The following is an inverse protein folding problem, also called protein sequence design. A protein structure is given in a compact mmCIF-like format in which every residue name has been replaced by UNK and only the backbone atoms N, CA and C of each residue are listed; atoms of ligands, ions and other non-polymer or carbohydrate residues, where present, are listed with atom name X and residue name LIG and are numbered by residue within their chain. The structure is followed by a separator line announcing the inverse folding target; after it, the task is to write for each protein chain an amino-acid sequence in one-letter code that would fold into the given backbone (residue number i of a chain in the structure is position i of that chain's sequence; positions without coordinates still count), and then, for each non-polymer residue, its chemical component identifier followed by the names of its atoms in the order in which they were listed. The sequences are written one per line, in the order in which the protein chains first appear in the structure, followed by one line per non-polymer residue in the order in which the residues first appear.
data_IF_886513827050
#
_entry.id   IF_886513827050
#
_cell.length_a   1.000
_cell.length_b   1.000
_cell.length_c   1.000
_cell.angle_alpha   90.00
_cell.angle_beta   90.00
_cell.angle_gamma   90.00
#
_symmetry.space_group_name_H-M   'P 1'
#
loop_
_entity.id
_entity.type
_entity.pdbx_description
1 polymer ?
#
# COMPACT_ATOMS: atom_id res chain seq x y z
N UNK A 1 -14.50 -10.95 11.14
CA UNK A 1 -13.80 -11.95 10.42
C UNK A 1 -15.75 -13.22 10.23
N UNK A 2 -16.42 -12.56 11.25
CA UNK A 2 -17.32 -13.41 11.52
C UNK A 2 -18.90 -12.75 10.84
N UNK A 3 -18.28 -11.29 10.47
CA UNK A 3 -19.44 -10.89 9.77
C UNK A 3 -19.15 -11.38 8.08
N UNK A 4 -18.15 -11.10 8.18
CA UNK A 4 -17.50 -11.56 6.43
C UNK A 4 -17.68 -12.82 5.86
N UNK A 5 -17.98 -13.74 7.32
CA UNK A 5 -18.12 -15.14 6.82
C UNK A 5 -19.69 -15.63 6.71
N UNK A 6 -20.78 -14.35 7.83
CA UNK A 6 -21.78 -14.77 7.89
C UNK A 6 -22.66 -14.33 6.58
N UNK A 7 -21.90 -12.87 6.00
CA UNK A 7 -22.10 -12.10 4.64
C UNK A 7 -21.68 -12.71 3.29
N UNK A 8 -21.10 -13.53 3.13
CA UNK A 8 -20.45 -14.34 2.43
C UNK A 8 -19.66 -13.35 1.70
N UNK A 9 -18.96 -12.46 2.11
CA UNK A 9 -17.98 -11.19 1.41
C UNK A 9 -17.17 -12.11 0.56
N UNK A 10 -16.62 -11.43 -0.10
CA UNK A 10 -15.84 -11.37 -1.34
C UNK A 10 -14.69 -10.86 -1.26
N UNK A 11 -14.68 -9.68 -0.95
CA UNK A 11 -13.29 -8.56 -0.85
C UNK A 11 -13.47 -8.15 0.49
N UNK A 12 -12.55 -8.14 1.77
CA UNK A 12 -12.57 -7.74 2.87
C UNK A 12 -11.37 -6.20 2.89
N UNK A 13 -11.99 -5.18 2.68
CA UNK A 13 -10.37 -4.06 3.21
C UNK A 13 -10.18 -3.93 4.63
N UNK A 14 -9.58 -4.03 5.17
CA UNK A 14 -9.04 -3.52 6.56
C UNK A 14 -7.75 -2.72 6.90
N UNK A 15 -7.06 -2.01 7.81
CA UNK A 15 -6.28 -1.79 8.31
C UNK A 15 -5.43 -3.30 8.32
N UNK A 16 -3.37 -3.15 8.41
CA UNK A 16 -2.76 -3.77 8.96
C UNK A 16 -2.96 -3.89 9.96
N UNK A 17 -3.42 -2.98 11.15
CA UNK A 17 -3.47 -2.87 12.73
C UNK A 17 -4.43 -3.43 12.96
N UNK A 18 -5.52 -3.39 12.36
CA UNK A 18 -6.42 -4.76 12.53
C UNK A 18 -6.10 -5.91 12.28
N UNK A 19 -5.24 -6.65 11.55
CA UNK A 19 -4.83 -7.86 11.10
C UNK A 19 -4.18 -8.00 12.37
N UNK A 20 -3.06 -7.62 12.41
CA UNK A 20 -2.13 -7.38 13.66
C UNK A 20 -2.66 -7.80 14.98
N UNK A 21 -3.77 -6.45 15.35
CA UNK A 21 -4.61 -6.70 16.19
C UNK A 21 -5.04 -8.27 16.22
N UNK A 22 -5.95 -9.10 15.38
CA UNK A 22 -6.41 -10.12 15.00
C UNK A 22 -4.91 -11.41 15.09
N UNK A 23 -4.00 -11.39 14.97
CA UNK A 23 -2.70 -12.22 14.76
C UNK A 23 -2.33 -12.30 16.55
N UNK A 24 -2.49 -10.78 17.47
CA UNK A 24 -2.03 -11.28 18.77
C UNK A 24 -2.92 -12.10 20.13
N UNK A 25 -4.71 -12.37 19.34
CA UNK A 25 -5.17 -12.80 19.79
C UNK A 25 -4.80 -14.24 20.06
N UNK A 26 -3.83 -14.83 19.06
CA UNK A 26 -3.46 -16.12 18.57
C UNK A 26 -4.65 -17.44 18.29
N UNK A 27 -5.72 -16.35 17.89
CA UNK A 27 -6.86 -17.61 17.70
C UNK A 27 -6.87 -18.11 15.79
N UNK A 28 -7.26 -19.04 15.72
CA UNK A 28 -7.36 -19.72 14.28
C UNK A 28 -8.63 -19.74 13.92
N UNK A 29 -9.22 -18.74 13.22
CA UNK A 29 -9.85 -18.03 12.39
C UNK A 29 -9.98 -19.26 11.37
N UNK A 30 -9.66 -20.06 10.62
CA UNK A 30 -10.18 -20.86 9.58
C UNK A 30 -10.58 -22.14 10.07
N UNK A 31 -10.02 -22.50 11.42
CA UNK A 31 -11.08 -23.55 12.05
C UNK A 31 -12.53 -23.19 12.44
N UNK A 32 -12.53 -21.78 13.06
CA UNK A 32 -14.34 -21.38 13.34
C UNK A 32 -14.67 -20.79 11.86
N UNK A 33 -14.37 -20.36 10.91
CA UNK A 33 -15.03 -19.40 9.52
C UNK A 33 -14.30 -20.04 8.30
N UNK A 34 -15.69 -20.65 7.69
CA UNK A 34 -15.07 -21.46 6.58
C UNK A 34 -14.67 -20.56 5.27
N UNK A 35 -15.33 -18.79 5.69
CA UNK A 35 -14.97 -17.65 4.25
C UNK A 35 -14.86 -18.42 3.05
N UNK A 36 -15.93 -19.14 2.47
CA UNK A 36 -15.99 -19.90 1.36
C UNK A 36 -16.04 -19.13 -0.30
N UNK A 37 -17.02 -17.55 0.59
CA UNK A 37 -16.83 -16.68 -0.61
C UNK A 37 -15.64 -15.47 -0.86
N UNK A 38 -15.01 -15.29 0.36
CA UNK A 38 -13.68 -14.44 0.12
C UNK A 38 -12.75 -15.14 -0.79
N UNK A 39 -12.83 -13.56 -1.32
CA UNK A 39 -10.86 -13.70 -2.31
C UNK A 39 -10.62 -13.19 -2.22
N UNK A 40 -10.42 -11.56 -1.56
CA UNK A 40 -9.26 -11.06 -1.46
C UNK A 40 -9.46 -10.28 -0.32
N UNK A 41 -8.27 -10.23 0.18
CA UNK A 41 -8.23 -9.27 1.54
C UNK A 41 -6.94 -8.36 1.36
N UNK A 42 -7.55 -6.84 0.99
CA UNK A 42 -6.89 -5.71 1.26
C UNK A 42 -6.62 -5.34 2.23
N UNK A 43 -5.21 -5.05 2.56
CA UNK A 43 -4.46 -4.21 3.80
C UNK A 43 -3.97 -2.75 3.44
N UNK A 44 -4.43 -1.76 4.17
CA UNK A 44 -3.85 -0.42 3.98
C UNK A 44 -3.56 0.35 5.04
N UNK A 45 -3.42 2.02 5.15
CA UNK A 45 -3.36 2.68 6.38
C UNK A 45 -2.03 2.88 7.29
N UNK A 46 -1.11 1.73 7.12
CA UNK A 46 0.40 1.18 7.44
C UNK A 46 1.55 -0.06 6.96
N UNK A 47 2.56 -0.53 6.76
CA UNK A 47 2.52 -1.28 5.94
C UNK A 47 2.44 -2.97 7.17
N UNK A 48 1.77 -3.54 6.51
CA UNK A 48 1.99 -5.02 6.04
C UNK A 48 2.88 -5.65 7.01
N UNK A 49 2.88 -6.21 7.94
CA UNK A 49 4.50 -7.26 8.43
C UNK A 49 4.11 -8.54 7.86
N UNK A 50 5.65 -9.02 7.37
CA UNK A 50 5.42 -10.23 6.75
C UNK A 50 5.21 -11.38 7.99
N UNK A 51 5.26 -11.16 9.30
CA UNK A 51 4.63 -11.85 10.38
C UNK A 51 2.92 -12.06 10.20
N UNK A 52 2.13 -11.03 9.55
CA UNK A 52 1.03 -10.42 9.43
C UNK A 52 0.25 -11.49 8.01
N UNK A 53 1.72 -11.18 7.07
CA UNK A 53 1.07 -12.31 5.84
C UNK A 53 1.14 -13.92 6.06
N UNK A 54 1.89 -14.00 6.94
CA UNK A 54 2.07 -15.39 7.17
C UNK A 54 0.88 -15.84 8.51
N UNK A 55 0.24 -14.77 8.98
CA UNK A 55 -0.96 -15.32 9.95
C UNK A 55 -1.78 -14.85 8.86
N UNK A 56 -1.88 -14.32 7.97
CA UNK A 56 -3.45 -14.43 7.48
C UNK A 56 -3.58 -16.16 6.65
N UNK A 57 -2.61 -16.44 5.86
CA UNK A 57 -2.24 -17.67 5.22
C UNK A 57 -2.40 -18.77 6.47
N UNK A 58 -2.13 -18.48 7.48
CA UNK A 58 -2.02 -20.17 8.40
C UNK A 58 -3.34 -19.97 9.13
N UNK A 59 -4.24 -18.67 9.24
CA UNK A 59 -5.30 -18.70 10.48
C UNK A 59 -6.18 -18.03 9.98
N UNK A 60 -6.12 -17.15 9.11
CA UNK A 60 -7.73 -16.55 8.32
C UNK A 60 -7.96 -17.61 7.24
N UNK A 61 -6.97 -17.78 6.12
CA UNK A 61 -7.47 -18.61 4.55
C UNK A 61 -6.23 -19.03 3.92
N UNK A 62 -6.06 -19.68 3.62
CA UNK A 62 -4.72 -20.21 2.50
C UNK A 62 -5.29 -20.12 1.47
N UNK A 63 -6.26 -20.16 1.02
CA UNK A 63 -6.46 -19.94 -0.57
C UNK A 63 -7.29 -18.56 -0.62
N UNK A 64 -6.52 -16.94 -0.65
CA UNK A 64 -6.77 -16.11 -0.64
C UNK A 64 -5.61 -14.96 -1.27
N UNK A 65 -6.34 -14.40 -2.31
CA UNK A 65 -5.32 -13.02 -2.61
C UNK A 65 -4.95 -11.99 -1.25
N UNK A 66 -4.21 -11.97 -0.58
CA UNK A 66 -3.83 -10.78 0.15
C UNK A 66 -2.90 -9.67 -0.27
N UNK A 67 -3.75 -8.70 -0.75
CA UNK A 67 -3.09 -7.63 -1.48
C UNK A 67 -2.84 -6.55 0.05
N UNK A 68 -1.68 -6.35 0.08
CA UNK A 68 -1.22 -5.19 1.10
C UNK A 68 -1.20 -3.93 -0.62
N UNK A 69 -1.59 -2.46 0.41
CA UNK A 69 -2.11 -1.49 -0.94
C UNK A 69 -1.02 -0.21 -0.12
N UNK A 70 -0.73 0.48 -0.84
CA UNK A 70 -0.46 1.99 -0.23
C UNK A 70 -0.65 2.91 -1.10
N UNK A 71 -1.50 4.37 -0.65
CA UNK A 71 -1.85 5.27 -1.95
C UNK A 71 -1.72 6.50 -0.78
N UNK A 72 -2.59 7.16 -1.35
CA UNK A 72 -3.04 8.43 -0.96
C UNK A 72 -4.77 9.07 -0.93
N UNK A 73 -4.83 9.81 0.09
CA UNK A 73 -6.49 10.16 -0.15
C UNK A 73 -6.82 11.31 -0.89
N UNK A 74 -5.55 12.39 -1.52
CA UNK A 74 -5.77 12.90 -2.63
C UNK A 74 -5.81 12.60 -3.52
N UNK A 75 -5.00 11.55 -4.28
CA UNK A 75 -5.27 10.46 -5.33
C UNK A 75 -6.68 9.77 -5.42
N UNK A 76 -7.49 9.11 -4.59
CA UNK A 76 -8.37 8.36 -4.48
C UNK A 76 -8.26 6.87 -5.36
N UNK A 77 -6.57 6.77 -4.97
CA UNK A 77 -5.89 5.45 -5.36
C UNK A 77 -4.90 5.13 -4.67
N UNK A 78 -4.22 4.05 -5.53
CA UNK A 78 -3.01 3.15 -4.93
C UNK A 78 -1.57 3.72 -5.46
N UNK A 79 -0.38 4.20 -5.59
CA UNK A 79 0.67 4.14 -6.30
C UNK A 79 1.15 2.47 -6.62
N UNK A 80 1.24 1.77 -5.36
CA UNK A 80 1.63 0.49 -5.20
C UNK A 80 0.15 -0.35 -4.50
N UNK A 81 0.35 -1.96 -5.63
CA UNK A 81 -1.37 -2.59 -4.94
C UNK A 81 -1.13 -4.16 -5.76
N UNK A 82 -1.54 -5.00 -5.40
CA UNK A 82 -1.97 -5.88 -5.52
C UNK A 82 -2.23 -6.50 -6.51
N UNK A 83 -1.69 -7.53 -7.32
CA UNK A 83 -1.52 -8.19 -8.80
C UNK A 83 -1.58 -9.59 -8.40
N UNK A 84 -2.64 -9.92 -9.13
CA UNK A 84 -3.77 -11.43 -9.65
C UNK A 84 -2.78 -12.33 -10.35
N UNK A 85 -1.96 -11.47 -11.04
CA UNK A 85 -0.79 -12.66 -11.96
C UNK A 85 0.47 -12.74 -11.24
N UNK A 86 0.55 -12.38 -10.34
CA UNK A 86 2.13 -12.29 -9.64
C UNK A 86 2.22 -12.66 -8.63
N UNK A 87 2.75 -13.56 -7.68
CA UNK A 87 3.45 -14.09 -6.30
C UNK A 87 3.22 -13.05 -5.52
N UNK A 88 2.86 -13.07 -4.00
CA UNK A 88 2.67 -12.46 -3.04
C UNK A 88 3.79 -13.18 -2.25
N UNK A 89 5.07 -12.22 -2.22
CA UNK A 89 5.81 -12.02 -1.36
C UNK A 89 5.89 -11.13 0.21
N UNK A 90 5.63 -12.21 1.71
CA UNK A 90 5.45 -11.66 2.45
C UNK A 90 6.36 -10.34 2.91
N UNK A 91 5.69 -9.32 3.31
CA UNK A 91 6.22 -7.73 3.71
C UNK A 91 6.42 -7.33 2.34
N UNK A 92 6.10 -7.48 1.19
CA UNK A 92 5.84 -7.05 0.26
C UNK A 92 4.50 -6.25 -0.65
N UNK A 93 4.75 -5.25 -1.36
CA UNK A 93 3.46 -4.98 -2.29
C UNK A 93 3.55 -5.29 -3.35
N UNK A 94 2.34 -6.41 -4.57
CA UNK A 94 2.84 -6.67 -5.88
C UNK A 94 3.66 -5.80 -6.73
N UNK A 95 3.14 -4.53 -6.89
CA UNK A 95 3.35 -3.94 -8.24
C UNK A 95 2.75 -2.71 -7.88
N UNK A 96 3.71 -1.76 -8.99
CA UNK A 96 3.00 -0.46 -9.13
C UNK A 96 1.38 -0.65 -9.58
N UNK A 97 0.20 0.60 -9.25
CA UNK A 97 -0.74 0.99 -10.11
C UNK A 97 -0.82 1.40 -11.39
N UNK A 98 -1.64 0.51 -12.30
CA UNK A 98 -1.64 0.73 -13.76
C UNK A 98 -2.29 2.34 -14.07
N UNK A 99 -1.18 2.93 -14.54
CA UNK A 99 -0.98 4.28 -15.36
C UNK A 99 0.24 4.92 -14.14
N UNK A 100 0.74 4.54 -13.34
CA UNK A 100 1.36 5.39 -12.24
C UNK A 100 3.10 4.58 -12.26
N UNK A 101 3.84 5.62 -13.19
CA UNK A 101 5.11 5.21 -12.81
C UNK A 101 5.80 5.81 -12.03
N UNK A 102 5.84 5.00 -11.08
CA UNK A 102 6.09 4.81 -9.59
C UNK A 102 7.80 4.47 -9.35
N UNK A 103 8.46 5.49 -9.08
CA UNK A 103 10.33 5.30 -8.73
C UNK A 103 10.61 5.06 -7.26
N UNK A 104 11.65 4.91 -6.90
CA UNK A 104 12.31 5.29 -5.75
C UNK A 104 13.60 5.87 -6.18
N UNK A 105 13.38 7.13 -5.57
CA UNK A 105 14.54 8.42 -5.40
C UNK A 105 15.57 8.68 -4.49
N UNK A 106 16.55 8.62 -4.18
CA UNK A 106 17.58 9.12 -3.90
C UNK A 106 17.96 10.56 -3.58
N UNK A 107 18.30 11.25 -2.45
CA UNK A 107 18.41 12.62 -2.28
C UNK A 107 18.53 13.34 -3.00
N UNK A 108 19.64 12.71 -4.36
CA UNK A 108 19.57 13.53 -5.61
C UNK A 108 18.74 12.92 -7.07
N UNK A 109 17.47 12.75 -6.39
CA UNK A 109 16.91 12.63 -7.24
C UNK A 109 17.02 11.48 -8.14
N UNK A 110 17.54 10.76 -8.17
CA UNK A 110 18.24 9.66 -8.83
C UNK A 110 17.61 8.30 -9.08
N UNK A 111 16.87 7.41 -9.89
CA UNK A 111 15.86 6.52 -9.60
C UNK A 111 17.12 5.14 -8.99
N UNK A 112 16.88 4.50 -7.67
CA UNK A 112 17.39 3.89 -7.05
C UNK A 112 16.67 2.17 -7.27
N UNK A 113 17.16 1.22 -7.29
CA UNK A 113 16.78 -0.28 -6.94
C UNK A 113 17.22 -0.43 -5.47
N UNK A 114 16.67 -1.86 -4.79
CA UNK A 114 17.17 -2.37 -3.46
C UNK A 114 17.78 -1.66 -2.41
N UNK A 115 17.32 -0.36 -2.40
CA UNK A 115 17.58 0.77 -1.49
C UNK A 115 16.57 1.53 -0.76
N UNK A 116 16.38 1.83 0.21
CA UNK A 116 15.66 2.67 0.88
C UNK A 116 15.64 4.23 -0.07
N UNK A 117 14.46 4.40 -0.12
CA UNK A 117 14.55 6.18 -0.83
C UNK A 117 13.15 6.71 -0.93
N UNK A 118 12.99 7.94 -1.44
CA UNK A 118 11.66 8.54 -1.92
C UNK A 118 10.49 7.78 -2.83
N UNK A 119 9.12 7.35 -2.52
CA UNK A 119 8.14 6.96 -3.04
C UNK A 119 8.24 7.93 -4.46
N UNK A 120 7.84 8.21 -5.67
CA UNK A 120 7.80 9.42 -6.31
C UNK A 120 7.01 8.28 -7.62
N UNK A 121 6.32 9.48 -8.20
CA UNK A 121 5.25 9.12 -9.59
C UNK A 121 6.06 10.31 -10.38
N UNK A 122 6.87 9.91 -11.78
CA UNK A 122 7.18 10.46 -12.38
C UNK A 122 6.84 11.00 -13.45
N UNK A 123 5.77 10.46 -14.14
CA UNK A 123 4.49 11.04 -14.95
C UNK A 123 3.17 11.39 -14.63
N UNK A 124 2.57 12.39 -15.20
CA UNK A 124 1.19 12.36 -14.79
C UNK A 124 0.41 11.19 -14.56
N UNK A 125 -0.66 11.17 -13.85
CA UNK A 125 -1.22 9.84 -13.84
C UNK A 125 -2.87 10.09 -13.67
N UNK A 126 -3.81 9.20 -13.71
CA UNK A 126 -4.93 9.68 -14.22
C UNK A 126 -6.08 10.13 -13.29
N UNK A 127 -5.27 9.75 -11.82
CA UNK A 127 -5.96 10.10 -10.55
C UNK A 127 -5.62 11.35 -9.86
N UNK A 128 -4.57 11.81 -10.51
CA UNK A 128 -3.90 13.31 -9.84
C UNK A 128 -4.49 14.12 -9.65
N UNK A 129 -4.92 14.74 -8.51
CA UNK A 129 -5.93 16.01 -8.56
C UNK A 129 -5.52 17.12 -9.10
N UNK A 130 -6.61 18.16 -9.95
CA UNK A 130 -5.85 19.26 -10.60
C UNK A 130 -5.47 20.61 -10.10
N UNK A 131 -5.78 20.23 -8.60
CA UNK A 131 -5.80 21.33 -7.64
C UNK A 131 -6.35 20.94 -6.66
N UNK A 132 -6.16 21.91 -5.27
CA UNK A 132 -6.68 22.08 -3.92
C UNK A 132 -7.93 23.34 -3.73
N UNK A 133 -9.17 22.65 -2.88
CA UNK A 133 -10.08 23.36 -2.82
C UNK A 133 -9.51 24.86 -1.91
N UNK A 134 -10.44 26.09 -2.62
CA UNK A 134 -9.08 27.14 -2.15
C UNK A 134 -7.76 27.54 -2.29
N UNK A 135 -7.10 27.04 -3.56
CA UNK A 135 -6.24 27.15 -3.57
C UNK A 135 -5.66 27.41 -5.36
N UNK A 136 -6.22 28.92 -5.45
CA UNK A 136 -6.37 29.79 -5.98
C UNK A 136 -4.85 29.63 -7.19
N UNK A 137 -3.86 29.85 -6.57
CA UNK A 137 -2.57 29.99 -7.32
C UNK A 137 -1.62 28.53 -7.39
N UNK A 138 -2.37 27.58 -6.46
CA UNK A 138 -1.91 26.13 -6.49
C UNK A 138 -0.51 25.88 -5.80
N UNK A 139 -0.41 27.07 -4.33
CA UNK A 139 0.94 27.48 -4.23
C UNK A 139 0.43 26.21 -2.96
N UNK A 140 -0.40 25.81 -2.53
CA UNK A 140 -0.55 24.67 -1.35
C UNK A 140 0.09 23.42 -1.89
N UNK A 141 -0.78 22.96 -3.21
CA UNK A 141 -0.79 21.58 -4.38
C UNK A 141 0.79 21.76 -4.52
N UNK A 142 1.06 22.41 -5.00
CA UNK A 142 2.74 22.23 -5.65
C UNK A 142 3.47 22.15 -4.00
N UNK A 143 3.33 23.13 -3.19
CA UNK A 143 4.37 22.64 -2.05
C UNK A 143 4.24 21.18 -1.34
N UNK A 144 3.20 20.73 -1.68
CA UNK A 144 2.35 19.27 -1.02
C UNK A 144 3.18 18.44 -1.68
N UNK A 145 3.62 18.45 -3.08
CA UNK A 145 4.15 17.43 -3.62
C UNK A 145 4.82 17.12 -4.30
N UNK A 146 5.48 18.68 -5.46
CA UNK A 146 6.36 19.04 -6.48
C UNK A 146 7.55 19.98 -5.45
N UNK A 147 7.52 20.36 -4.46
CA UNK A 147 8.39 20.90 -3.86
C UNK A 147 9.82 20.37 -3.97
N UNK A 148 9.91 19.11 -3.76
CA UNK A 148 11.25 18.15 -3.20
C UNK A 148 12.08 18.12 -4.64
N UNK A 149 11.16 17.55 -6.01
CA UNK A 149 11.68 17.56 -6.90
C UNK A 149 10.45 18.01 -7.87
N UNK A 150 10.98 19.14 -8.62
CA UNK A 150 10.56 20.22 -9.77
C UNK A 150 9.69 18.71 -10.41
N UNK A 151 8.33 18.98 -11.11
CA UNK A 151 7.37 18.45 -11.79
C UNK A 151 6.77 16.83 -11.42
N UNK A 152 7.89 16.52 -10.60
CA UNK A 152 7.89 15.32 -10.11
C UNK A 152 7.18 15.15 -9.02
N UNK A 153 5.82 13.58 -9.16
CA UNK A 153 5.06 13.93 -7.52
C UNK A 153 6.10 13.21 -6.46
N UNK A 154 6.22 13.55 -5.17
CA UNK A 154 7.07 13.29 -4.38
C UNK A 154 5.61 13.47 -3.10
N UNK A 155 5.86 11.27 -2.86
CA UNK A 155 4.43 11.36 -1.76
C UNK A 155 4.59 11.15 -0.67
N UNK A 156 6.07 11.63 -0.09
CA UNK A 156 6.40 11.43 1.05
C UNK A 156 6.42 9.92 1.87
N UNK A 157 6.33 9.53 1.61
CA UNK A 157 6.49 7.61 1.97
C UNK A 157 8.48 7.61 1.31
N UNK A 158 8.77 6.61 2.81
CA UNK A 158 9.76 5.72 2.13
C UNK A 158 9.44 4.50 1.65
N UNK A 159 10.09 3.77 0.51
CA UNK A 159 9.91 3.26 0.07
C UNK A 159 11.37 2.27 -0.64
N UNK A 160 11.41 0.92 -1.09
CA UNK A 160 12.00 0.47 -1.87
C UNK A 160 11.53 -0.52 -2.67
N UNK A 161 12.18 -0.50 -3.71
CA UNK A 161 11.72 -1.45 -4.92
C UNK A 161 12.50 -3.17 -4.91
N UNK A 162 11.76 -3.95 -4.86
CA UNK A 162 12.87 -5.25 -4.30
C UNK A 162 13.02 -6.10 -5.48
N UNK A 163 14.03 -6.88 -5.94
CA UNK A 163 14.34 -8.00 -6.69
C UNK A 163 13.15 -8.49 -7.35
N UNK A 164 11.99 -8.68 -6.71
CA UNK A 164 10.75 -9.24 -7.11
C UNK A 164 9.99 -8.24 -8.06
N UNK A 165 10.76 -6.88 -8.45
CA UNK A 165 9.23 -5.81 -8.75
C UNK A 165 8.60 -5.83 -7.53
N UNK A 166 8.29 -6.16 -6.80
CA UNK A 166 7.58 -5.81 -5.38
C UNK A 166 8.20 -4.55 -4.88
N UNK A 167 6.95 -3.85 -4.15
CA UNK A 167 7.81 -2.72 -3.11
C UNK A 167 7.44 -2.59 -1.95
N UNK A 168 8.39 -2.45 -0.62
CA UNK A 168 8.34 -2.15 0.62
C UNK A 168 8.19 -1.19 1.00
N UNK A 169 7.07 -0.37 1.68
CA UNK A 169 6.43 0.83 2.51
C UNK A 169 7.06 0.89 3.84
N UNK A 170 8.38 1.40 4.20
CA UNK A 170 8.88 1.74 5.55
C UNK A 170 8.37 2.84 6.34
N UNK A 171 7.10 3.89 5.64
CA UNK A 171 6.56 4.59 6.56
C UNK A 171 6.70 5.65 6.01
N UNK A 172 6.18 7.21 6.36
CA UNK A 172 6.55 8.55 6.27
C UNK A 172 7.67 9.21 6.13
N UNK A 173 8.04 9.63 5.30
CA UNK A 173 9.29 10.44 5.31
C UNK A 173 9.19 11.71 5.72
N UNK A 174 8.18 12.31 5.92
CA UNK A 174 7.96 13.67 5.95
C UNK A 174 7.22 14.26 7.53
N UNK A 175 7.14 13.25 8.28
CA UNK A 175 7.05 13.12 9.45
C UNK A 175 8.49 13.23 10.25
N UNK A 176 8.74 14.35 10.85
CA UNK A 176 9.42 14.34 12.08
C UNK A 176 8.80 13.82 13.27
N UNK A 177 9.90 12.57 13.58
CA UNK A 177 9.73 11.81 14.87
C UNK A 177 9.54 13.20 16.40
N UNK A 178 8.93 13.53 17.09
CA UNK A 178 8.05 14.40 18.23
C UNK A 178 9.02 13.31 18.95
#
# INVERSE_FOLDING_TARGET
IKIANKENITLFGVSAKYIDALRKTKKNFKKIHKLKKLRTICSTGSPLSSDCFKFVYNNIKKNVHLASISGGTDIVSCFVLGNLYQPVHAGEIQSKGLGMDVRVFNEKGKSILNQKGELVCVNPFPSMPSKFWNDHKDTKFKKAYFNKYRNIWHHGDYAQITNNNGLIISGRSDTTLN
#
